data_IF_100133703587
#
_entry.id   IF_100133703587
#
_cell.length_a   1.000
_cell.length_b   1.000
_cell.length_c   1.000
_cell.angle_alpha   90.00
_cell.angle_beta   90.00
_cell.angle_gamma   90.00
#
_symmetry.space_group_name_H-M   'P 1'
#
loop_
_entity.id
_entity.type
_entity.pdbx_description
1 polymer ?
#
# COMPACT_ATOMS: atom_id res chain seq x y z
N UNK A 1 -23.82 132.23 -17.92
CA UNK A 1 -22.45 131.18 -17.54
C UNK A 1 -22.88 130.12 -18.57
N UNK A 2 -21.85 129.68 -19.11
CA UNK A 2 -21.11 128.81 -20.05
C UNK A 2 -21.46 127.10 -19.19
N UNK A 3 -22.31 126.67 -20.28
CA UNK A 3 -21.75 125.24 -19.63
C UNK A 3 -21.87 124.39 -21.33
N UNK A 4 -20.60 123.61 -21.16
CA UNK A 4 -19.64 123.05 -22.12
C UNK A 4 -20.42 121.65 -21.85
N UNK A 5 -20.91 121.34 -23.07
CA UNK A 5 -20.73 119.39 -23.47
C UNK A 5 -20.23 118.82 -23.80
N UNK A 6 -19.03 117.82 -22.57
CA UNK A 6 -18.28 116.67 -23.21
C UNK A 6 -18.89 115.81 -23.71
N UNK A 7 -18.52 115.90 -24.49
CA UNK A 7 -18.76 114.43 -25.61
C UNK A 7 -17.76 113.67 -25.75
N UNK A 8 -18.12 112.48 -24.77
CA UNK A 8 -16.92 111.39 -24.62
C UNK A 8 -17.43 110.35 -25.45
N UNK A 9 -16.46 110.29 -26.48
CA UNK A 9 -16.40 109.00 -27.23
C UNK A 9 -16.29 107.93 -26.11
N UNK A 10 -17.09 106.88 -26.55
CA UNK A 10 -17.49 105.93 -25.73
C UNK A 10 -17.01 104.41 -26.58
N UNK A 11 -15.59 104.06 -26.62
CA UNK A 11 -15.32 103.02 -27.53
C UNK A 11 -16.64 101.79 -27.45
N UNK A 12 -16.94 101.82 -28.43
CA UNK A 12 -18.10 100.35 -28.58
C UNK A 12 -17.20 99.39 -28.63
N UNK A 13 -16.56 98.70 -28.04
CA UNK A 13 -15.96 97.11 -28.14
C UNK A 13 -17.35 96.16 -28.77
N UNK A 14 -16.98 96.37 -29.94
CA UNK A 14 -18.01 95.27 -30.92
C UNK A 14 -17.09 93.54 -30.95
N UNK A 15 -17.69 92.68 -30.07
CA UNK A 15 -17.20 91.40 -30.28
C UNK A 15 -18.23 90.88 -31.42
N UNK A 16 -16.70 90.36 -32.35
CA UNK A 16 -17.53 89.56 -33.72
C UNK A 16 -18.57 88.09 -33.79
N UNK A 17 -19.63 87.75 -34.26
CA UNK A 17 -20.71 86.82 -34.62
C UNK A 17 -20.30 86.48 -35.98
N UNK A 18 -20.27 85.50 -36.33
CA UNK A 18 -20.81 84.98 -37.59
C UNK A 18 -21.66 83.98 -37.72
N UNK A 19 -22.52 83.70 -38.30
CA UNK A 19 -23.56 82.50 -38.69
C UNK A 19 -24.60 82.40 -38.22
N UNK A 20 -25.53 81.46 -37.38
CA UNK A 20 -27.11 81.02 -37.87
C UNK A 20 -27.59 81.68 -36.46
N UNK A 21 -27.44 82.37 -35.49
CA UNK A 21 -27.91 83.03 -34.65
C UNK A 21 -27.03 84.07 -33.98
N UNK A 22 -26.92 85.45 -34.63
CA UNK A 22 -26.14 86.65 -34.37
C UNK A 22 -26.37 87.43 -33.07
N UNK A 23 -28.01 87.67 -32.76
CA UNK A 23 -28.65 87.76 -31.22
C UNK A 23 -27.75 87.57 -30.14
N UNK A 24 -27.71 86.04 -29.88
CA UNK A 24 -27.41 85.57 -28.75
C UNK A 24 -25.28 85.17 -28.74
N UNK A 25 -25.07 86.47 -28.18
CA UNK A 25 -23.50 86.36 -27.79
C UNK A 25 -22.85 85.60 -26.61
N UNK A 26 -21.85 84.88 -27.03
CA UNK A 26 -21.40 84.20 -26.03
C UNK A 26 -19.89 85.04 -25.33
N UNK A 27 -20.46 85.83 -24.01
CA UNK A 27 -19.79 86.94 -23.35
C UNK A 27 -18.00 86.80 -22.86
N UNK A 28 -17.87 85.26 -23.23
CA UNK A 28 -16.45 85.07 -23.32
C UNK A 28 -15.67 84.82 -24.76
N UNK A 29 -16.08 84.99 -25.22
CA UNK A 29 -15.54 84.57 -27.08
C UNK A 29 -15.43 86.10 -27.91
N UNK A 30 -14.32 86.69 -28.08
CA UNK A 30 -13.51 87.87 -29.01
C UNK A 30 -14.57 87.61 -30.45
N UNK A 31 -14.23 86.36 -30.92
CA UNK A 31 -14.33 85.65 -32.32
C UNK A 31 -15.40 84.32 -31.87
N UNK A 32 -16.76 84.54 -32.62
CA UNK A 32 -17.93 83.65 -32.92
C UNK A 32 -18.20 82.83 -33.82
N UNK A 33 -17.78 81.69 -34.19
CA UNK A 33 -18.29 81.37 -35.33
C UNK A 33 -19.43 80.28 -35.67
N UNK A 34 -20.82 80.08 -35.74
CA UNK A 34 -21.69 79.42 -35.55
C UNK A 34 -22.49 79.40 -36.66
N UNK A 35 -22.08 78.08 -37.17
CA UNK A 35 -22.55 77.15 -38.02
C UNK A 35 -22.68 75.41 -37.83
N UNK A 36 -24.39 75.31 -38.85
CA UNK A 36 -24.23 73.65 -38.93
C UNK A 36 -23.67 73.24 -40.20
N UNK A 37 -23.44 74.31 -41.03
CA UNK A 37 -22.83 73.51 -42.29
C UNK A 37 -21.77 74.40 -42.67
N UNK A 38 -21.27 75.07 -41.96
CA UNK A 38 -20.02 75.97 -42.44
C UNK A 38 -19.30 75.51 -40.89
N UNK A 39 -17.35 75.08 -41.90
CA UNK A 39 -16.18 75.71 -40.61
C UNK A 39 -15.96 76.51 -40.92
N UNK A 40 -14.21 76.90 -39.86
CA UNK A 40 -13.64 77.86 -40.23
C UNK A 40 -12.92 77.31 -41.26
N UNK A 41 -12.65 77.85 -42.20
CA UNK A 41 -11.18 77.48 -42.97
C UNK A 41 -9.68 78.27 -42.83
N UNK A 42 -8.99 77.31 -42.25
CA UNK A 42 -7.84 78.20 -42.28
C UNK A 42 -6.41 78.08 -43.47
N UNK A 43 -6.12 79.18 -43.68
CA UNK A 43 -5.16 79.34 -44.63
C UNK A 43 -4.02 77.83 -44.50
N UNK A 44 -4.14 77.51 -46.31
CA UNK A 44 -3.67 76.29 -46.18
C UNK A 44 -2.24 76.25 -47.38
N UNK A 45 -0.99 76.27 -46.60
CA UNK A 45 -0.26 76.68 -47.05
C UNK A 45 1.10 75.17 -47.21
N UNK A 46 1.32 75.50 -48.59
CA UNK A 46 2.19 73.94 -48.83
C UNK A 46 3.45 73.79 -48.47
N UNK A 47 3.89 75.17 -47.84
CA UNK A 47 5.39 74.51 -46.75
C UNK A 47 5.10 75.97 -45.70
N UNK A 48 6.10 76.12 -44.89
CA UNK A 48 5.84 77.02 -44.09
C UNK A 48 7.13 78.40 -44.33
N UNK A 49 7.97 78.04 -45.21
CA UNK A 49 8.94 79.12 -45.31
C UNK A 49 8.72 80.61 -44.94
N UNK A 50 7.34 80.93 -46.24
CA UNK A 50 6.98 82.67 -46.23
C UNK A 50 6.33 82.54 -44.99
N UNK A 51 5.42 81.80 -44.32
CA UNK A 51 4.82 82.12 -42.92
C UNK A 51 5.83 82.35 -42.02
N UNK A 52 6.52 81.69 -42.13
CA UNK A 52 8.42 81.38 -41.14
C UNK A 52 8.63 83.17 -41.13
N UNK A 53 8.60 83.66 -42.69
CA UNK A 53 9.88 84.81 -42.34
C UNK A 53 9.07 86.12 -42.22
N UNK A 54 7.78 85.60 -41.88
CA UNK A 54 6.75 86.69 -40.88
C UNK A 54 6.91 86.86 -39.42
N UNK A 55 7.68 86.00 -39.14
CA UNK A 55 7.61 85.65 -37.50
C UNK A 55 6.38 85.44 -36.93
N UNK A 56 5.70 84.42 -37.49
CA UNK A 56 4.49 83.98 -36.69
C UNK A 56 4.21 83.56 -35.20
N UNK A 57 3.44 84.42 -34.51
CA UNK A 57 3.28 84.54 -33.00
C UNK A 57 2.39 82.93 -32.76
N UNK A 58 3.25 82.60 -31.41
CA UNK A 58 2.31 81.43 -30.85
C UNK A 58 0.76 81.52 -30.65
N UNK A 59 0.16 80.15 -30.69
CA UNK A 59 -1.14 80.46 -31.12
C UNK A 59 -1.65 79.98 -32.23
N UNK A 60 -1.14 80.76 -33.08
CA UNK A 60 -1.68 81.14 -34.97
C UNK A 60 -1.68 79.51 -35.05
N UNK A 61 -2.92 79.32 -36.14
CA UNK A 61 -3.17 78.39 -36.27
C UNK A 61 -3.25 77.93 -37.91
N UNK A 62 -2.95 76.78 -38.54
CA UNK A 62 -2.48 76.80 -40.09
C UNK A 62 -3.15 75.57 -40.58
N UNK A 63 -3.16 75.28 -41.96
CA UNK A 63 -3.47 73.48 -42.26
C UNK A 63 -1.62 73.74 -43.20
N UNK A 64 -1.22 72.55 -43.41
CA UNK A 64 -0.39 72.57 -43.86
C UNK A 64 -0.71 71.39 -44.83
N UNK A 65 -0.88 71.52 -46.63
CA UNK A 65 -1.22 70.67 -47.15
C UNK A 65 0.01 71.11 -48.47
N UNK A 66 1.29 70.14 -48.32
CA UNK A 66 2.33 70.27 -49.14
C UNK A 66 1.74 69.07 -50.43
N UNK A 67 2.09 69.78 -51.62
CA UNK A 67 1.77 68.98 -52.59
C UNK A 67 1.66 67.39 -52.88
N UNK A 68 2.86 66.75 -52.19
CA UNK A 68 3.26 64.96 -52.03
C UNK A 68 4.09 65.32 -50.26
N UNK A 69 3.50 64.09 -49.20
CA UNK A 69 4.60 63.93 -48.77
C UNK A 69 3.67 63.69 -47.23
N UNK A 70 4.63 63.17 -45.85
CA UNK A 70 3.95 63.22 -45.01
C UNK A 70 3.92 64.31 -44.51
N UNK A 71 3.04 64.59 -43.57
CA UNK A 71 2.88 66.37 -42.31
C UNK A 71 2.19 66.62 -42.98
N UNK A 72 0.75 66.55 -43.81
CA UNK A 72 -0.79 67.27 -44.19
C UNK A 72 -1.17 67.29 -42.66
N UNK A 73 -1.70 68.13 -42.49
CA UNK A 73 -2.76 68.62 -41.58
C UNK A 73 -3.26 70.06 -40.38
N UNK A 74 -3.41 69.96 -39.92
CA UNK A 74 -3.66 70.70 -38.86
C UNK A 74 -2.73 71.39 -38.10
N UNK A 75 -1.85 72.24 -37.46
CA UNK A 75 -0.62 72.98 -36.94
C UNK A 75 -1.20 73.81 -36.02
N UNK A 76 -0.78 73.94 -34.87
CA UNK A 76 -0.54 75.32 -34.19
C UNK A 76 0.96 75.81 -33.45
N UNK A 77 1.37 77.05 -33.71
CA UNK A 77 2.63 77.22 -33.71
C UNK A 77 2.39 77.55 -32.07
N UNK A 78 4.02 77.21 -31.93
CA UNK A 78 4.38 76.91 -30.41
C UNK A 78 5.30 76.63 -30.01
N UNK A 79 6.04 77.48 -29.01
CA UNK A 79 7.21 77.29 -28.41
C UNK A 79 8.08 77.71 -29.73
N UNK A 80 7.56 78.69 -30.65
CA UNK A 80 8.60 78.70 -31.85
C UNK A 80 8.60 77.77 -32.64
N UNK A 81 7.95 76.86 -32.71
CA UNK A 81 7.70 75.54 -33.79
C UNK A 81 6.23 75.11 -34.07
N UNK A 82 6.44 74.72 -35.61
CA UNK A 82 4.70 74.42 -35.82
C UNK A 82 4.44 73.17 -35.30
N UNK A 83 3.45 72.81 -34.12
CA UNK A 83 3.33 71.54 -33.93
C UNK A 83 2.00 70.44 -34.49
N UNK A 84 1.89 69.97 -35.11
CA UNK A 84 1.12 69.45 -35.67
C UNK A 84 -0.36 69.00 -34.57
N UNK A 85 -1.38 69.22 -35.16
CA UNK A 85 -2.96 68.78 -33.84
C UNK A 85 -3.33 67.44 -34.89
N UNK A 86 -2.59 66.49 -33.91
CA UNK A 86 -2.96 64.96 -34.39
C UNK A 86 -4.15 64.80 -33.79
N UNK A 87 -4.93 64.72 -34.88
CA UNK A 87 -6.54 64.15 -34.27
C UNK A 87 -6.15 62.38 -34.34
N UNK A 88 -6.02 61.56 -33.21
CA UNK A 88 -6.40 60.53 -33.08
C UNK A 88 -7.10 59.35 -33.83
N UNK A 89 -7.99 60.07 -34.69
CA UNK A 89 -8.40 59.06 -35.73
C UNK A 89 -8.12 59.59 -37.23
N UNK A 90 -7.10 58.71 -37.77
CA UNK A 90 -6.59 57.90 -38.60
C UNK A 90 -5.56 57.39 -39.11
N UNK A 91 -4.95 55.79 -38.76
CA UNK A 91 -4.34 55.37 -39.78
C UNK A 91 -2.64 55.65 -38.78
N UNK A 92 -2.59 56.77 -38.27
CA UNK A 92 -1.02 56.51 -37.33
C UNK A 92 -1.80 55.88 -35.91
N UNK A 93 -0.62 54.75 -36.02
CA UNK A 93 -0.99 53.72 -35.08
C UNK A 93 0.19 53.59 -34.22
N UNK A 94 0.40 54.89 -33.46
CA UNK A 94 1.56 54.89 -32.51
C UNK A 94 0.98 54.68 -30.70
N UNK A 95 -0.15 54.20 -30.77
CA UNK A 95 -0.55 54.55 -29.26
C UNK A 95 -1.77 53.27 -28.80
N UNK A 96 -1.27 52.73 -27.48
CA UNK A 96 -2.36 51.73 -27.05
C UNK A 96 -3.15 52.60 -25.89
N UNK A 97 -4.68 52.56 -26.25
CA UNK A 97 -5.21 53.70 -25.70
C UNK A 97 -5.69 52.87 -24.44
N UNK A 98 -6.23 53.81 -23.08
CA UNK A 98 -6.89 53.01 -21.79
C UNK A 98 -7.68 52.40 -21.92
N UNK A 99 -8.90 52.54 -22.90
CA UNK A 99 -9.66 51.70 -23.34
C UNK A 99 -9.97 50.36 -24.44
N UNK A 100 -8.18 50.26 -25.02
CA UNK A 100 -8.41 48.97 -25.80
C UNK A 100 -8.02 49.76 -27.36
N UNK A 101 -7.64 48.70 -28.16
CA UNK A 101 -7.80 49.23 -29.57
C UNK A 101 -8.19 47.94 -30.43
N UNK A 102 -9.30 48.72 -31.44
CA UNK A 102 -9.68 47.49 -32.75
C UNK A 102 -8.91 47.44 -33.32
N UNK A 103 -8.12 46.07 -33.42
CA UNK A 103 -6.93 46.12 -34.54
C UNK A 103 -7.04 45.35 -35.96
N UNK A 104 -6.88 46.28 -36.79
CA UNK A 104 -7.45 45.60 -38.16
C UNK A 104 -6.33 44.76 -39.12
N UNK A 105 -5.23 44.35 -38.63
CA UNK A 105 -4.08 43.41 -39.29
C UNK A 105 -3.66 42.43 -38.10
N UNK A 106 -3.16 41.32 -38.33
CA UNK A 106 -2.47 40.63 -37.69
C UNK A 106 -1.19 40.71 -37.11
N UNK A 107 -0.61 41.98 -37.51
CA UNK A 107 0.90 42.29 -36.77
C UNK A 107 0.91 43.26 -35.63
N UNK A 108 0.16 43.26 -35.25
CA UNK A 108 -0.33 44.64 -34.30
C UNK A 108 0.57 44.06 -32.86
N UNK A 109 1.27 44.70 -32.15
CA UNK A 109 1.94 44.11 -30.83
C UNK A 109 1.95 45.74 -29.79
N UNK A 110 2.23 45.00 -28.17
CA UNK A 110 2.20 45.91 -27.51
C UNK A 110 3.83 45.53 -27.02
N UNK A 111 4.93 46.45 -27.11
CA UNK A 111 6.44 46.27 -26.99
C UNK A 111 7.57 47.31 -27.31
N UNK A 112 8.27 46.80 -27.15
CA UNK A 112 9.83 47.32 -27.92
C UNK A 112 10.28 46.47 -28.63
N UNK A 113 11.04 47.23 -29.73
CA UNK A 113 11.47 47.17 -31.08
C UNK A 113 13.11 46.56 -30.75
N UNK A 114 13.84 47.10 -29.52
CA UNK A 114 15.09 47.34 -29.53
C UNK A 114 15.51 45.94 -28.18
N UNK A 115 16.47 45.82 -27.95
CA UNK A 115 16.85 44.86 -26.94
C UNK A 115 16.98 45.63 -25.42
N UNK A 116 15.23 46.03 -25.17
CA UNK A 116 15.06 46.71 -23.85
C UNK A 116 13.35 46.03 -23.26
N UNK A 117 13.36 45.56 -22.65
CA UNK A 117 12.59 44.86 -21.43
C UNK A 117 11.24 45.81 -21.57
N UNK A 118 10.02 45.52 -21.80
CA UNK A 118 8.71 46.06 -21.28
C UNK A 118 8.33 45.69 -19.96
N UNK A 119 8.06 46.88 -19.77
CA UNK A 119 7.75 46.89 -18.04
C UNK A 119 6.61 47.40 -18.01
N UNK A 120 5.84 47.20 -17.34
CA UNK A 120 4.16 47.46 -17.16
C UNK A 120 4.71 47.94 -15.17
N UNK A 121 4.14 48.91 -15.47
CA UNK A 121 4.72 49.59 -13.97
C UNK A 121 3.09 50.50 -13.19
N UNK A 122 2.98 50.61 -11.84
CA UNK A 122 2.06 50.89 -11.45
C UNK A 122 2.39 51.85 -9.90
N UNK A 123 2.45 53.24 -10.22
CA UNK A 123 2.71 53.74 -8.66
C UNK A 123 4.09 54.13 -8.76
N UNK A 124 4.70 54.07 -9.96
CA UNK A 124 6.44 54.12 -10.25
C UNK A 124 7.17 52.89 -10.03
N UNK A 125 6.28 51.53 -9.42
CA UNK A 125 6.43 50.63 -9.21
C UNK A 125 6.66 49.48 -10.21
N UNK A 126 7.68 48.38 -10.26
CA UNK A 126 7.28 47.56 -11.85
C UNK A 126 6.72 46.31 -11.02
N UNK A 127 5.52 46.16 -12.09
CA UNK A 127 4.74 44.46 -11.77
C UNK A 127 4.58 43.48 -12.29
N UNK A 128 5.36 43.95 -13.45
CA UNK A 128 5.89 42.60 -14.70
C UNK A 128 6.35 43.60 -15.79
N UNK A 129 7.63 42.27 -16.04
CA UNK A 129 8.80 42.69 -16.99
C UNK A 129 8.55 41.72 -18.16
N UNK A 130 8.90 41.86 -18.95
CA UNK A 130 8.78 40.88 -20.13
C UNK A 130 10.93 41.22 -20.67
N UNK A 131 11.98 40.09 -20.28
CA UNK A 131 12.97 40.34 -20.17
C UNK A 131 13.64 40.19 -21.59
N UNK A 132 14.15 41.05 -22.27
CA UNK A 132 14.75 41.28 -23.92
C UNK A 132 15.52 40.39 -24.49
N UNK A 133 16.26 39.44 -23.27
CA UNK A 133 17.08 38.71 -23.59
C UNK A 133 16.62 37.01 -23.26
N UNK A 134 16.14 36.99 -22.40
CA UNK A 134 15.88 35.45 -21.99
C UNK A 134 13.84 35.22 -22.10
N UNK A 135 13.17 36.11 -22.61
CA UNK A 135 11.77 36.11 -22.61
C UNK A 135 11.21 35.79 -21.55
N UNK A 136 11.83 35.54 -19.86
CA UNK A 136 11.47 35.35 -19.00
C UNK A 136 10.01 36.25 -18.59
N UNK A 137 9.09 36.22 -18.47
CA UNK A 137 7.87 37.53 -17.51
C UNK A 137 8.21 37.03 -16.44
N UNK A 138 8.75 37.96 -15.97
CA UNK A 138 8.84 38.27 -14.27
C UNK A 138 7.65 38.79 -13.37
N UNK A 139 6.83 38.37 -12.50
CA UNK A 139 5.75 39.06 -11.92
C UNK A 139 6.15 39.22 -10.57
N UNK A 140 6.02 40.78 -9.95
CA UNK A 140 7.08 40.84 -8.90
C UNK A 140 6.14 40.19 -7.40
N UNK A 141 4.76 39.74 -6.95
CA UNK A 141 3.98 39.81 -6.07
C UNK A 141 3.09 38.28 -6.74
N UNK A 142 2.46 38.59 -6.70
CA UNK A 142 1.20 37.35 -6.68
C UNK A 142 0.72 37.22 -8.23
N UNK A 143 1.11 36.03 -9.17
CA UNK A 143 -0.12 35.68 -9.99
C UNK A 143 -1.21 34.60 -9.36
N UNK A 144 -2.29 35.12 -9.75
CA UNK A 144 -3.77 34.52 -9.76
C UNK A 144 -4.46 33.83 -11.14
N UNK A 145 -3.90 32.21 -11.02
CA UNK A 145 -4.45 32.00 -12.61
C UNK A 145 -6.07 30.88 -12.34
N UNK A 146 -6.85 31.30 -12.75
CA UNK A 146 -8.31 30.78 -12.31
C UNK A 146 -8.62 29.89 -13.13
N UNK A 147 -7.67 29.12 -14.41
CA UNK A 147 -8.01 27.86 -14.95
C UNK A 147 -7.04 27.08 -14.56
N UNK A 148 -5.89 27.50 -15.24
CA UNK A 148 -4.73 26.11 -15.51
C UNK A 148 -3.16 26.65 -15.66
N UNK A 149 -2.45 26.56 -15.19
CA UNK A 149 -0.86 26.68 -15.40
C UNK A 149 -0.23 25.30 -16.33
N UNK A 150 0.09 25.45 -17.71
CA UNK A 150 0.85 24.16 -18.24
C UNK A 150 2.48 24.86 -18.27
N UNK A 151 3.14 23.81 -17.80
CA UNK A 151 4.91 24.43 -18.02
C UNK A 151 5.19 23.12 -19.32
N UNK A 152 6.20 23.29 -19.79
CA UNK A 152 6.45 22.69 -21.35
C UNK A 152 7.30 21.38 -20.58
N UNK A 153 8.15 22.38 -19.47
CA UNK A 153 9.28 21.15 -18.98
C UNK A 153 9.10 20.93 -17.32
N UNK A 154 9.22 22.07 -16.38
CA UNK A 154 8.86 21.85 -15.14
C UNK A 154 8.06 23.23 -14.55
N UNK A 155 7.29 23.03 -13.51
CA UNK A 155 6.87 24.03 -12.74
C UNK A 155 7.36 24.11 -10.88
N UNK A 156 8.60 24.85 -10.93
CA UNK A 156 9.76 24.89 -9.84
C UNK A 156 9.07 25.49 -8.88
N UNK A 157 8.84 25.43 -7.69
CA UNK A 157 8.25 25.86 -6.17
C UNK A 157 8.65 25.57 -5.15
N UNK A 158 8.58 26.45 -4.29
CA UNK A 158 8.95 26.20 -2.71
C UNK A 158 8.14 24.87 -2.16
N UNK A 159 6.88 25.69 -2.56
CA UNK A 159 5.49 24.97 -2.05
C UNK A 159 4.33 25.16 -3.52
N UNK A 160 3.90 23.76 -3.59
CA UNK A 160 2.45 23.14 -4.46
C UNK A 160 1.49 22.91 -3.53
N UNK A 161 0.52 23.59 -3.36
CA UNK A 161 -0.60 22.99 -2.28
C UNK A 161 -1.58 22.81 -3.75
N UNK A 162 -2.41 21.93 -3.67
CA UNK A 162 -3.76 21.36 -3.94
C UNK A 162 -4.79 21.78 -3.15
N UNK A 163 -5.73 21.93 -3.52
CA UNK A 163 -6.98 21.82 -2.47
C UNK A 163 -7.81 20.25 -2.53
N UNK A 164 -7.67 19.67 -3.97
CA UNK A 164 -8.09 18.60 -3.89
C UNK A 164 -6.94 17.38 -4.03
N UNK A 165 -6.83 16.77 -5.72
CA UNK A 165 -5.80 16.03 -5.82
C UNK A 165 -4.78 16.22 -6.01
N UNK A 166 -3.56 16.19 -6.38
CA UNK A 166 -2.07 16.23 -6.90
C UNK A 166 -2.50 15.11 -7.73
N UNK A 167 -1.58 14.99 -8.86
CA UNK A 167 -1.59 13.35 -9.90
C UNK A 167 -0.61 14.04 -10.24
N UNK A 168 0.42 12.63 -9.90
CA UNK A 168 1.49 12.61 -10.48
C UNK A 168 2.10 11.05 -10.61
N UNK A 169 2.05 10.81 -12.00
CA UNK A 169 2.35 9.82 -12.34
C UNK A 169 3.76 9.35 -12.27
N UNK A 170 4.69 9.57 -11.95
CA UNK A 170 6.02 9.31 -11.24
C UNK A 170 6.64 10.52 -10.71
N UNK A 171 6.11 10.42 -9.20
CA UNK A 171 6.35 11.18 -8.06
C UNK A 171 7.57 10.47 -7.80
N UNK A 172 9.03 11.62 -8.06
CA UNK A 172 10.13 11.32 -6.59
C UNK A 172 10.43 12.46 -6.20
N UNK A 173 10.69 11.75 -4.75
CA UNK A 173 10.98 12.64 -3.63
C UNK A 173 12.41 11.98 -3.24
N UNK A 174 13.34 13.41 -3.13
CA UNK A 174 14.93 12.91 -2.77
C UNK A 174 14.82 13.31 -1.07
N UNK A 175 13.98 13.05 -0.41
CA UNK A 175 14.12 13.67 0.95
C UNK A 175 12.77 13.08 1.44
N UNK A 176 11.70 14.10 2.30
CA UNK A 176 10.69 13.15 3.03
C UNK A 176 9.38 13.46 2.20
N UNK A 177 7.92 12.25 2.02
CA UNK A 177 7.36 12.13 1.86
C UNK A 177 6.36 12.08 2.76
N UNK A 178 5.53 13.38 3.39
CA UNK A 178 4.45 13.18 4.43
C UNK A 178 3.26 12.91 4.13
N UNK A 179 2.53 11.90 4.34
CA UNK A 179 1.10 11.69 3.84
C UNK A 179 0.14 11.55 4.89
N UNK A 180 -0.43 12.26 5.10
CA UNK A 180 -1.60 12.44 6.53
C UNK A 180 -2.56 12.27 5.97
N UNK A 181 -3.45 11.82 6.86
CA UNK A 181 -5.07 11.73 6.84
C UNK A 181 -5.42 10.23 5.59
N UNK A 182 -4.47 9.06 5.12
CA UNK A 182 -5.08 7.94 4.72
C UNK A 182 -5.96 7.68 4.79
N UNK A 183 -7.19 7.54 3.97
CA UNK A 183 -8.54 6.59 4.53
C UNK A 183 -7.80 5.15 4.84
N UNK A 184 -8.34 5.00 6.23
CA UNK A 184 -7.80 3.81 7.04
C UNK A 184 -8.70 2.48 5.66
N UNK A 185 -8.28 1.62 5.07
CA UNK A 185 -9.26 0.84 4.53
C UNK A 185 -9.44 -0.04 4.95
N UNK A 186 -10.92 -1.01 5.32
CA UNK A 186 -11.23 -1.36 6.78
C UNK A 186 -11.14 -2.68 6.78
N UNK A 187 -10.12 -3.01 5.55
CA UNK A 187 -9.28 -4.59 5.35
C UNK A 187 -7.80 -4.07 5.35
N UNK A 188 -7.36 -5.09 6.90
CA UNK A 188 -6.35 -4.98 7.57
C UNK A 188 -4.92 -5.71 5.88
N UNK A 189 -5.35 -6.07 4.60
CA UNK A 189 -5.05 -6.50 3.67
C UNK A 189 -4.51 -5.82 2.60
N UNK A 190 -4.75 -4.26 2.90
CA UNK A 190 -3.52 -3.64 1.72
C UNK A 190 -2.72 -2.98 2.75
N UNK A 191 -1.10 -3.17 2.36
CA UNK A 191 -0.05 -2.44 2.83
C UNK A 191 0.70 -1.30 1.84
N UNK A 192 1.77 -0.74 2.02
CA UNK A 192 2.20 -0.41 1.12
C UNK A 192 3.65 -0.66 1.32
N UNK A 193 4.27 -1.37 0.25
CA UNK A 193 5.93 -1.68 0.23
C UNK A 193 6.41 -1.28 -0.39
N UNK A 194 7.50 -0.82 0.21
CA UNK A 194 9.08 -0.28 -0.78
C UNK A 194 9.37 -0.95 -1.44
N UNK A 195 10.18 -1.18 -2.71
CA UNK A 195 10.93 -1.94 -3.40
C UNK A 195 12.50 -1.28 -3.15
N UNK A 196 13.23 -2.21 -2.24
CA UNK A 196 14.87 -1.06 -1.29
C UNK A 196 15.46 -1.23 -2.72
N UNK A 197 15.66 -1.82 -3.94
CA UNK A 197 16.30 -1.58 -5.40
C UNK A 197 15.52 -0.39 -5.63
N UNK A 198 14.86 0.28 -5.96
CA UNK A 198 14.01 1.42 -6.90
C UNK A 198 13.65 2.49 -5.97
N UNK A 199 13.41 2.36 -4.86
CA UNK A 199 12.42 3.32 -4.08
C UNK A 199 11.10 3.34 -4.15
N UNK A 200 10.36 2.55 -5.59
CA UNK A 200 9.06 2.34 -5.70
C UNK A 200 7.66 1.98 -4.42
N UNK A 201 7.17 3.04 -4.26
CA UNK A 201 6.12 2.73 -2.91
C UNK A 201 4.88 1.88 -4.11
N UNK A 202 4.65 0.93 -4.13
CA UNK A 202 3.15 0.14 -4.19
C UNK A 202 2.42 -0.51 -3.00
N UNK A 203 0.97 -0.12 -3.52
CA UNK A 203 -0.02 -0.84 -2.80
C UNK A 203 0.14 -2.21 -3.05
N UNK A 204 0.32 -2.97 -2.02
CA UNK A 204 0.12 -4.87 -1.86
C UNK A 204 -1.37 -5.12 -1.53
N UNK A 205 -1.95 -6.21 -1.61
CA UNK A 205 -3.34 -7.04 -1.31
C UNK A 205 -2.28 -7.91 -1.35
N UNK A 206 -2.30 -8.18 0.45
CA UNK A 206 -2.12 -9.51 1.19
C UNK A 206 -3.39 -10.12 1.23
N UNK A 207 -2.78 -11.82 1.38
CA UNK A 207 -4.07 -12.63 1.41
C UNK A 207 -4.60 -12.36 2.86
N UNK A 208 -6.05 -12.42 2.72
CA UNK A 208 -6.31 -12.90 4.04
C UNK A 208 -6.32 -13.69 5.30
N UNK A 209 -5.59 -14.89 4.42
CA UNK A 209 -4.81 -15.56 5.64
C UNK A 209 -3.75 -15.92 5.82
N UNK A 210 -2.74 -14.38 5.13
CA UNK A 210 -1.45 -14.06 5.83
C UNK A 210 -1.32 -13.82 7.37
N UNK A 211 -2.93 -13.41 8.02
CA UNK A 211 -2.83 -13.42 9.36
C UNK A 211 -3.85 -13.94 10.24
N UNK A 212 -3.95 -15.17 9.84
CA UNK A 212 -4.38 -16.31 10.56
C UNK A 212 -3.80 -16.97 11.33
N UNK A 213 -4.09 -16.13 12.81
CA UNK A 213 -3.49 -16.80 13.90
C UNK A 213 -3.77 -18.21 13.60
N UNK A 214 -2.64 -19.30 14.43
CA UNK A 214 -3.40 -20.55 14.95
C UNK A 214 -4.14 -20.51 16.83
N UNK A 215 -4.32 -21.57 16.29
CA UNK A 215 -5.42 -21.92 17.60
C UNK A 215 -5.15 -23.85 17.86
N UNK A 216 -4.97 -24.18 19.64
CA UNK A 216 -5.17 -25.40 19.12
C UNK A 216 -6.24 -26.31 19.34
N UNK A 217 -6.56 -26.80 18.15
CA UNK A 217 -7.66 -27.45 18.30
C UNK A 217 -7.68 -28.67 18.88
N UNK A 218 -9.08 -29.43 19.18
CA UNK A 218 -9.94 -30.75 19.84
C UNK A 218 -9.08 -31.89 19.84
N UNK A 219 -8.24 -32.63 20.85
CA UNK A 219 -7.62 -33.81 20.65
C UNK A 219 -8.86 -34.74 19.58
N UNK A 220 -8.49 -35.38 18.88
CA UNK A 220 -9.38 -36.00 17.36
C UNK A 220 -9.07 -37.06 17.99
N UNK A 221 -10.29 -38.19 18.23
CA UNK A 221 -9.99 -39.77 18.36
C UNK A 221 -9.94 -40.66 17.49
N UNK A 222 -10.22 -40.01 16.01
CA UNK A 222 -9.37 -40.42 14.98
C UNK A 222 -7.95 -40.68 14.70
N UNK A 223 -7.20 -41.62 14.29
CA UNK A 223 -5.79 -41.87 13.62
C UNK A 223 -5.72 -40.77 12.42
N UNK A 224 -4.44 -40.05 12.33
CA UNK A 224 -4.16 -39.27 11.15
C UNK A 224 -2.91 -39.82 10.67
N UNK A 225 -2.57 -39.49 9.33
CA UNK A 225 -1.14 -40.12 8.93
C UNK A 225 0.05 -39.79 9.17
N UNK A 226 -0.28 -38.57 9.56
CA UNK A 226 1.01 -37.46 10.91
C UNK A 226 1.13 -37.24 11.94
N UNK A 227 0.24 -37.80 12.77
CA UNK A 227 -0.47 -37.67 13.99
C UNK A 227 -1.21 -36.55 14.49
N UNK A 228 -0.16 -35.42 14.09
CA UNK A 228 -0.62 -34.00 13.79
C UNK A 228 -1.45 -33.27 12.29
N UNK A 229 -2.55 -32.58 12.27
CA UNK A 229 -3.19 -32.31 11.73
C UNK A 229 -3.26 -30.67 11.51
N UNK A 230 -2.64 -29.71 10.68
CA UNK A 230 -3.05 -28.45 10.46
C UNK A 230 -4.60 -28.46 9.53
N UNK A 231 -5.66 -27.62 10.05
CA UNK A 231 -6.67 -27.89 9.37
C UNK A 231 -7.17 -26.16 9.73
N UNK A 232 -7.16 -25.73 8.15
CA UNK A 232 -7.79 -24.32 7.76
C UNK A 232 -9.01 -23.59 8.54
N UNK A 233 -8.93 -22.50 8.80
CA UNK A 233 -10.09 -22.09 9.39
C UNK A 233 -11.41 -21.55 8.09
N UNK A 234 -11.97 -21.62 7.95
CA UNK A 234 -13.08 -21.54 6.83
C UNK A 234 -13.53 -20.12 7.17
N UNK A 235 -13.72 -18.91 6.23
CA UNK A 235 -13.37 -17.64 6.16
C UNK A 235 -12.51 -16.64 7.14
N UNK A 236 -13.14 -16.21 7.93
CA UNK A 236 -12.20 -15.21 8.94
C UNK A 236 -11.70 -15.96 10.48
N UNK A 237 -12.12 -17.43 10.26
CA UNK A 237 -11.68 -18.38 11.61
C UNK A 237 -9.81 -18.58 11.49
N UNK A 238 -9.50 -18.80 12.63
CA UNK A 238 -7.86 -19.18 12.59
C UNK A 238 -7.65 -20.66 12.39
N UNK A 239 -6.70 -20.60 11.83
CA UNK A 239 -6.29 -22.50 11.72
C UNK A 239 -6.24 -23.13 12.59
N UNK A 240 -6.46 -24.15 12.81
CA UNK A 240 -5.76 -25.42 14.19
C UNK A 240 -5.27 -26.12 13.65
N UNK A 241 -4.27 -26.64 15.09
CA UNK A 241 -3.69 -27.97 15.44
C UNK A 241 -4.27 -28.63 15.77
N UNK A 242 -4.35 -29.82 15.71
CA UNK A 242 -5.04 -30.85 15.69
C UNK A 242 -4.37 -32.31 16.17
N UNK A 243 -4.18 -32.85 17.29
CA UNK A 243 -3.32 -34.26 17.85
C UNK A 243 -4.28 -35.04 17.45
N UNK A 244 -4.20 -36.07 16.70
CA UNK A 244 -5.36 -37.43 16.65
C UNK A 244 -4.33 -38.54 17.52
N UNK A 245 -5.40 -39.52 18.17
CA UNK A 245 -5.35 -40.65 18.64
C UNK A 245 -4.34 -41.64 17.52
N UNK A 246 -3.05 -42.16 18.19
CA UNK A 246 -2.28 -43.25 17.46
C UNK A 246 -2.99 -44.34 17.39
N UNK A 247 -2.96 -45.20 16.70
CA UNK A 247 -3.88 -46.55 15.90
C UNK A 247 -3.09 -47.78 15.76
N UNK A 248 -2.87 -49.16 16.07
CA UNK A 248 -2.31 -49.59 15.27
C UNK A 248 -1.43 -49.59 13.99
N UNK A 249 -1.79 -48.72 13.53
CA UNK A 249 -1.07 -48.22 11.93
C UNK A 249 -0.84 -46.48 11.26
N UNK A 250 -1.41 -46.08 12.81
CA UNK A 250 -0.99 -44.67 12.51
C UNK A 250 -0.32 -44.34 13.46
N UNK A 251 0.54 -42.61 13.61
CA UNK A 251 1.13 -42.27 15.31
C UNK A 251 -0.25 -41.18 15.46
N UNK A 252 0.53 -41.14 16.71
CA UNK A 252 -0.63 -39.66 17.07
C UNK A 252 -0.60 -39.94 18.85
N UNK A 253 -1.66 -39.66 19.62
CA UNK A 253 -1.04 -39.61 21.26
C UNK A 253 -2.31 -40.56 21.97
N UNK A 254 -1.96 -40.77 23.04
CA UNK A 254 -2.86 -41.49 23.97
C UNK A 254 -4.16 -40.72 24.73
N UNK A 255 -5.52 -41.60 23.93
CA UNK A 255 -6.84 -41.03 24.25
C UNK A 255 -7.52 -41.41 25.70
N UNK A 256 -8.35 -40.80 26.49
CA UNK A 256 -9.25 -41.06 27.35
C UNK A 256 -9.99 -42.16 26.81
N UNK A 257 -10.28 -42.52 25.29
CA UNK A 257 -11.49 -43.53 25.08
C UNK A 257 -10.63 -44.65 24.88
N UNK A 258 -10.89 -45.91 24.74
CA UNK A 258 -10.83 -47.31 23.81
C UNK A 258 -10.00 -46.86 23.00
N UNK A 259 -8.37 -47.55 23.34
CA UNK A 259 -7.39 -47.54 22.33
C UNK A 259 -6.46 -48.52 22.06
N UNK A 260 -5.90 -49.01 20.93
CA UNK A 260 -5.03 -49.67 20.85
C UNK A 260 -3.65 -49.17 19.68
N UNK A 261 -2.53 -49.45 20.41
CA UNK A 261 -1.05 -49.12 19.21
C UNK A 261 -0.21 -50.05 19.56
N UNK A 262 0.62 -49.99 17.96
CA UNK A 262 1.01 -51.17 17.81
C UNK A 262 2.30 -51.26 17.72
N UNK A 263 3.30 -51.77 17.61
CA UNK A 263 4.72 -51.75 17.51
C UNK A 263 5.26 -52.25 18.92
N UNK A 264 6.40 -51.93 19.25
CA UNK A 264 7.40 -52.56 20.32
C UNK A 264 7.23 -51.14 21.27
N UNK A 265 7.01 -51.03 22.36
CA UNK A 265 6.86 -50.13 23.61
C UNK A 265 8.10 -50.54 24.58
N UNK A 266 9.10 -49.54 25.14
CA UNK A 266 9.96 -49.72 26.39
C UNK A 266 9.85 -48.49 26.83
N UNK A 267 9.35 -48.73 28.60
CA UNK A 267 8.93 -48.15 29.68
C UNK A 267 10.55 -47.96 30.41
N UNK A 268 10.95 -47.12 30.08
CA UNK A 268 12.17 -47.10 31.77
C UNK A 268 11.69 -47.65 32.84
N UNK A 269 10.88 -46.94 33.35
CA UNK A 269 10.19 -46.95 34.51
C UNK A 269 9.03 -47.67 34.41
N UNK A 270 8.03 -47.99 35.64
CA UNK A 270 6.86 -48.60 35.78
C UNK A 270 5.74 -48.32 35.31
N UNK A 271 5.04 -49.15 34.82
CA UNK A 271 3.88 -49.26 34.22
C UNK A 271 2.73 -49.88 35.44
N UNK A 272 1.44 -48.78 35.90
CA UNK A 272 0.34 -49.26 36.69
C UNK A 272 -0.52 -49.42 35.76
N UNK A 273 -1.32 -50.33 36.33
CA UNK A 273 -2.70 -50.99 35.52
C UNK A 273 -3.58 -50.86 36.47
N UNK A 274 -4.94 -49.81 36.23
CA UNK A 274 -5.74 -50.03 37.17
C UNK A 274 -5.98 -49.55 38.44
N UNK A 275 -5.09 -48.63 39.00
CA UNK A 275 -4.88 -48.27 39.99
C UNK A 275 -3.59 -47.03 40.36
N UNK A 276 -4.26 -46.02 41.03
CA UNK A 276 -3.73 -45.03 41.84
C UNK A 276 -2.38 -44.72 42.70
N UNK A 277 -1.87 -43.67 42.08
CA UNK A 277 -0.11 -43.29 42.72
C UNK A 277 0.62 -43.63 41.88
N UNK A 278 2.41 -43.95 42.81
CA UNK A 278 3.41 -44.48 41.94
C UNK A 278 3.96 -45.61 42.05
N UNK A 279 3.79 -46.49 41.02
CA UNK A 279 4.04 -48.11 41.43
C UNK A 279 5.17 -48.45 42.39
N UNK A 280 5.31 -49.18 43.01
CA UNK A 280 6.50 -50.05 43.39
C UNK A 280 7.30 -51.15 42.91
N UNK A 281 6.72 -51.61 42.14
CA UNK A 281 7.11 -52.54 40.54
C UNK A 281 7.25 -52.02 39.50
N UNK A 282 7.94 -52.80 38.80
CA UNK A 282 7.87 -52.37 37.27
C UNK A 282 7.11 -51.92 36.49
N UNK A 283 6.24 -53.45 36.63
CA UNK A 283 5.12 -53.98 36.52
C UNK A 283 4.01 -53.56 37.46
N UNK A 284 3.00 -53.25 37.69
CA UNK A 284 1.87 -53.18 38.56
C UNK A 284 0.51 -53.18 38.63
N UNK A 285 -0.30 -54.20 38.64
CA UNK A 285 -1.60 -54.59 38.41
C UNK A 285 -2.64 -54.42 39.70
N UNK A 286 -2.94 -53.38 39.90
CA UNK A 286 -4.22 -53.63 41.27
C UNK A 286 -5.32 -53.91 40.56
N UNK A 287 -5.30 -54.95 40.36
CA UNK A 287 -6.35 -55.64 39.66
C UNK A 287 -6.06 -57.26 39.29
N UNK A 288 -7.03 -58.23 38.17
CA UNK A 288 -6.90 -59.25 37.92
C UNK A 288 -5.39 -59.55 36.88
N UNK A 289 -4.81 -60.38 36.93
CA UNK A 289 -3.66 -60.65 35.48
C UNK A 289 -4.39 -61.82 35.14
N UNK A 290 -4.59 -61.95 34.12
CA UNK A 290 -4.86 -63.06 33.05
C UNK A 290 -3.54 -63.73 32.51
N UNK A 291 -3.21 -65.00 32.36
CA UNK A 291 -2.18 -65.54 31.18
C UNK A 291 -2.50 -66.61 30.83
N UNK A 292 -1.86 -66.47 29.70
CA UNK A 292 -1.72 -67.50 28.52
C UNK A 292 -2.03 -69.41 29.41
N UNK A 293 -3.34 -70.27 28.47
CA UNK A 293 -3.55 -71.48 29.62
C UNK A 293 -4.09 -72.21 28.36
N UNK A 294 -3.48 -72.97 28.21
CA UNK A 294 -4.03 -74.41 26.56
C UNK A 294 -3.80 -75.57 27.39
N UNK A 295 -5.09 -76.81 26.88
CA UNK A 295 -4.65 -77.57 27.32
C UNK A 295 -4.07 -78.90 25.71
N UNK A 296 -3.13 -79.73 26.26
CA UNK A 296 -2.46 -80.43 24.94
C UNK A 296 -2.62 -82.06 25.18
N UNK A 297 -2.42 -82.73 24.63
CA UNK A 297 -3.13 -84.53 24.56
C UNK A 297 -1.95 -84.88 23.87
N UNK A 298 -1.11 -84.13 23.21
CA UNK A 298 0.17 -84.69 22.32
C UNK A 298 1.50 -84.10 22.76
N UNK A 299 2.36 -84.98 22.54
CA UNK A 299 3.91 -84.58 22.31
C UNK A 299 4.26 -83.30 21.23
N UNK A 300 4.52 -82.32 22.12
CA UNK A 300 4.79 -81.15 21.23
C UNK A 300 5.82 -80.39 21.93
N UNK A 301 6.34 -79.18 21.09
CA UNK A 301 7.43 -77.68 21.63
C UNK A 301 6.39 -76.99 22.48
N UNK A 302 6.79 -76.94 23.51
CA UNK A 302 6.22 -75.82 24.41
C UNK A 302 6.18 -74.28 23.44
N UNK A 303 5.11 -73.26 23.39
CA UNK A 303 5.25 -71.78 22.62
C UNK A 303 5.81 -71.00 22.93
N UNK A 304 6.25 -69.96 22.53
CA UNK A 304 6.47 -68.61 23.30
C UNK A 304 5.29 -67.74 23.86
N UNK A 305 4.12 -68.11 23.36
CA UNK A 305 3.05 -67.35 23.64
C UNK A 305 2.32 -68.23 25.11
N UNK A 306 2.92 -69.62 25.67
CA UNK A 306 2.84 -70.40 26.88
C UNK A 306 2.47 -69.62 27.98
N UNK A 307 1.79 -69.91 29.33
CA UNK A 307 2.45 -69.53 30.07
C UNK A 307 1.76 -71.22 30.95
N UNK A 308 1.04 -71.49 30.76
CA UNK A 308 0.51 -72.81 31.72
C UNK A 308 -0.19 -73.61 30.70
N UNK A 309 0.46 -74.56 30.62
CA UNK A 309 0.26 -75.89 29.59
C UNK A 309 -0.30 -76.96 30.19
N UNK A 310 -1.43 -77.35 30.14
CA UNK A 310 -2.56 -78.58 30.92
C UNK A 310 -2.09 -79.93 30.12
N UNK A 311 -1.55 -80.93 30.19
CA UNK A 311 -1.18 -82.44 29.66
C UNK A 311 -2.38 -83.20 30.29
N UNK A 312 -2.78 -83.37 28.99
CA UNK A 312 -4.15 -84.63 29.39
C UNK A 312 -3.56 -85.78 28.59
N UNK A 313 -2.15 -86.63 28.70
CA UNK A 313 -2.18 -87.66 28.03
C UNK A 313 -3.05 -88.72 28.33
N UNK A 314 -3.31 -89.53 26.71
CA UNK A 314 -3.48 -91.09 26.43
C UNK A 314 -2.65 -91.97 26.58
N UNK A 315 -1.35 -91.72 26.00
CA UNK A 315 -0.27 -92.05 26.41
C UNK A 315 0.66 -91.41 26.92
N UNK A 316 2.03 -91.93 27.08
CA UNK A 316 3.31 -91.07 27.56
C UNK A 316 3.12 -90.34 25.96
N UNK A 317 3.67 -88.84 26.53
CA UNK A 317 4.21 -87.64 25.46
C UNK A 317 5.35 -87.02 26.06
N UNK A 318 5.78 -86.50 25.32
CA UNK A 318 7.21 -85.29 25.46
C UNK A 318 6.41 -83.95 25.48
N UNK A 319 6.76 -82.80 25.85
CA UNK A 319 6.87 -81.55 26.04
C UNK A 319 8.13 -81.15 25.80
N UNK A 320 9.05 -80.72 24.64
CA UNK A 320 9.91 -79.93 24.38
C UNK A 320 9.94 -78.65 25.05
N UNK A 321 10.81 -78.44 25.99
CA UNK A 321 11.06 -76.91 25.90
C UNK A 321 11.96 -75.86 24.95
N UNK A 322 11.80 -75.08 24.60
CA UNK A 322 12.18 -73.89 23.83
C UNK A 322 13.70 -74.23 24.45
N UNK A 323 14.51 -73.58 23.26
CA UNK A 323 16.16 -73.08 23.11
C UNK A 323 15.84 -71.90 24.04
N UNK A 324 16.47 -72.26 25.68
CA UNK A 324 16.42 -71.01 26.41
C UNK A 324 17.25 -69.60 25.95
N UNK A 325 18.00 -69.40 24.68
CA UNK A 325 18.46 -68.79 24.46
C UNK A 325 18.04 -67.24 23.86
N UNK A 326 17.68 -65.96 24.77
CA UNK A 326 16.82 -64.92 24.49
C UNK A 326 15.40 -64.97 25.39
N UNK A 327 15.27 -66.15 26.46
CA UNK A 327 14.08 -66.10 26.86
C UNK A 327 14.10 -65.67 28.66
N UNK A 328 15.44 -65.36 28.80
CA UNK A 328 15.84 -65.19 30.32
C UNK A 328 14.99 -64.10 30.85
N UNK A 329 13.90 -65.04 31.86
CA UNK A 329 13.06 -65.06 32.80
C UNK A 329 11.62 -65.33 32.48
N UNK A 330 12.01 -65.75 31.42
CA UNK A 330 10.76 -66.79 30.90
C UNK A 330 10.29 -67.82 31.81
N UNK A 331 8.89 -68.05 32.30
CA UNK A 331 8.27 -68.99 32.87
C UNK A 331 6.96 -69.60 32.55
N UNK A 332 6.80 -71.08 32.82
CA UNK A 332 6.08 -72.11 31.82
C UNK A 332 5.45 -72.58 33.34
N UNK A 333 4.08 -73.25 33.34
CA UNK A 333 3.95 -74.29 34.57
C UNK A 333 3.05 -75.24 33.43
N UNK A 334 3.83 -76.51 33.81
CA UNK A 334 3.60 -77.72 33.02
C UNK A 334 2.65 -78.84 34.15
N UNK A 335 1.53 -78.41 33.74
CA UNK A 335 0.40 -79.42 34.84
C UNK A 335 -0.13 -80.68 34.23
N UNK A 336 -0.09 -82.30 34.84
CA UNK A 336 -0.71 -82.84 33.92
C UNK A 336 -1.99 -83.38 34.80
N UNK A 337 -3.48 -83.30 33.73
CA UNK A 337 -4.35 -82.95 34.21
C UNK A 337 -5.09 -84.74 34.67
N UNK A 338 -4.61 -85.48 34.09
CA UNK A 338 -5.40 -87.13 34.08
C UNK A 338 -4.21 -87.71 33.36
N UNK A 339 -5.13 -89.11 32.46
CA UNK A 339 -3.93 -89.94 32.17
C UNK A 339 -3.57 -91.13 32.40
N UNK A 340 -3.65 -90.82 34.14
CA UNK A 340 -3.12 -92.00 34.75
C UNK A 340 -1.89 -92.69 34.95
N UNK A 341 -1.22 -93.32 36.10
CA UNK A 341 -0.20 -93.41 36.23
C UNK A 341 0.48 -93.64 35.21
N UNK A 342 0.50 -94.82 34.08
CA UNK A 342 0.97 -95.02 32.88
C UNK A 342 1.36 -94.58 32.07
N UNK A 343 0.53 -93.29 31.93
CA UNK A 343 0.75 -92.46 31.04
C UNK A 343 1.77 -91.13 31.43
N UNK A 344 2.91 -90.82 31.54
CA UNK A 344 3.76 -89.91 31.86
C UNK A 344 3.78 -88.66 30.90
N UNK A 345 3.84 -87.62 31.47
CA UNK A 345 4.89 -86.27 30.96
C UNK A 345 5.66 -86.08 31.23
N UNK A 346 6.53 -86.25 30.07
CA UNK A 346 7.74 -86.00 29.97
C UNK A 346 8.10 -84.72 29.78
N UNK A 347 9.05 -84.02 30.35
CA UNK A 347 9.01 -82.79 30.13
C UNK A 347 10.42 -82.49 29.83
N UNK A 348 10.84 -82.31 28.40
CA UNK A 348 12.33 -82.24 28.11
C UNK A 348 13.20 -81.18 27.55
N UNK A 349 14.12 -80.76 28.23
CA UNK A 349 14.65 -79.80 27.88
C UNK A 349 16.46 -79.69 28.58
N UNK A 350 16.94 -78.39 27.93
CA UNK A 350 18.58 -78.30 28.55
C UNK A 350 17.65 -78.01 30.16
N UNK A 351 17.80 -78.53 31.17
CA UNK A 351 17.15 -78.36 32.21
C UNK A 351 18.39 -78.77 33.18
N UNK A 352 18.34 -77.50 34.59
CA UNK A 352 19.71 -77.86 35.66
C UNK A 352 19.46 -79.57 36.38
N UNK A 353 20.51 -79.82 36.68
CA UNK A 353 20.53 -81.33 37.62
C UNK A 353 19.74 -82.33 37.07
N UNK A 354 19.62 -82.27 35.58
CA UNK A 354 19.41 -83.86 35.12
C UNK A 354 19.77 -83.92 33.82
N UNK A 355 20.88 -85.50 34.24
CA UNK A 355 21.71 -85.95 33.34
C UNK A 355 20.89 -86.66 31.95
N UNK A 356 19.63 -86.65 31.69
CA UNK A 356 19.31 -86.86 30.69
C UNK A 356 18.63 -86.03 29.98
N UNK A 357 18.58 -84.77 30.61
CA UNK A 357 17.43 -83.40 30.33
C UNK A 357 16.37 -83.57 30.28
N UNK A 358 15.57 -84.62 30.90
CA UNK A 358 13.86 -85.01 31.04
C UNK A 358 13.32 -85.13 32.39
N UNK A 359 12.71 -84.36 32.61
CA UNK A 359 11.56 -84.47 33.76
C UNK A 359 10.64 -85.36 33.48
N UNK A 360 9.94 -86.14 34.44
CA UNK A 360 9.19 -86.75 34.47
C UNK A 360 7.83 -86.49 35.72
N UNK A 361 6.51 -86.15 34.77
CA UNK A 361 5.54 -85.86 35.93
C UNK A 361 4.67 -87.45 35.43
N UNK A 362 4.31 -88.09 36.81
CA UNK A 362 3.54 -89.62 36.95
C UNK A 362 2.64 -89.71 37.03
N UNK A 363 2.46 -88.34 38.47
CA UNK A 363 0.95 -88.40 39.14
C UNK A 363 -0.13 -86.96 38.37
N UNK A 364 -1.48 -87.61 38.69
CA UNK A 364 -2.01 -86.55 37.68
C UNK A 364 -2.10 -85.49 38.87
N UNK A 365 -2.70 -84.83 38.41
CA UNK A 365 -2.77 -83.09 39.01
C UNK A 365 -1.41 -82.57 39.85
N UNK A 366 -0.65 -82.95 39.32
CA UNK A 366 0.56 -82.89 39.91
C UNK A 366 1.37 -81.79 38.56
N UNK A 367 2.14 -80.65 39.23
CA UNK A 367 3.05 -79.78 38.25
C UNK A 367 4.10 -79.66 38.43
N UNK A 368 5.02 -78.76 37.48
CA UNK A 368 5.78 -78.17 37.80
C UNK A 368 5.98 -77.18 37.21
N UNK A 369 6.53 -76.00 38.09
CA UNK A 369 6.54 -74.18 37.86
C UNK A 369 8.31 -74.29 36.94
N UNK A 370 8.72 -73.61 36.28
CA UNK A 370 10.10 -73.86 35.42
C UNK A 370 10.40 -72.24 34.94
N UNK A 371 11.75 -71.96 35.48
CA UNK A 371 11.75 -70.63 34.47
C UNK A 371 13.43 -70.92 34.12
N UNK A 372 13.33 -69.82 33.35
CA UNK A 372 14.86 -69.59 32.44
C UNK A 372 15.79 -68.79 32.86
N UNK A 373 17.30 -68.79 33.13
CA UNK A 373 18.25 -67.51 33.45
C UNK A 373 18.79 -67.44 31.87
N UNK A 374 17.94 -67.62 30.52
CA UNK A 374 18.61 -67.57 29.29
C UNK A 374 19.49 -68.48 28.72
N UNK A 375 19.94 -69.23 29.42
CA UNK A 375 21.11 -70.26 29.25
C UNK A 375 20.46 -71.98 29.87
N UNK A 376 19.77 -72.35 30.08
CA UNK A 376 19.48 -73.05 31.30
C UNK A 376 17.97 -73.28 31.60
N UNK A 377 16.87 -73.84 32.02
CA UNK A 377 15.32 -74.24 32.56
C UNK A 377 15.85 -74.46 34.64
N UNK A 378 15.09 -74.05 35.37
CA UNK A 378 15.51 -74.22 36.24
C UNK A 378 14.31 -74.47 36.92
N UNK A 379 13.73 -75.68 37.42
CA UNK A 379 12.89 -75.81 38.44
C UNK A 379 12.46 -75.31 39.43
N UNK A 380 11.68 -74.33 39.84
CA UNK A 380 11.62 -73.65 40.88
C UNK A 380 10.22 -73.62 41.66
N UNK A 381 9.59 -74.47 41.18
CA UNK A 381 8.06 -75.02 42.06
C UNK A 381 7.64 -76.69 41.76
N UNK A 382 7.57 -77.39 42.41
CA UNK A 382 7.08 -78.96 41.95
C UNK A 382 5.97 -79.35 43.17
N UNK A 383 4.95 -79.96 42.50
CA UNK A 383 4.19 -80.81 43.68
C UNK A 383 4.29 -82.40 43.24
#
# INVERSE_FOLDING_TARGET
MVLLSLITSTGVKAQLKIGDNPTTITKSALLELQSTRQGFLLPRLADTLDINALVPPDGMMIYLDPAAGTGRGLYIRKSGVWQRITTDSSTATTSWNLKGNNLATTNAFLGTLDQRALRIVTNSLERMVIDSVTGDVSIANKLTVTKSITGADSITGQHVFALDTVKAPNLVSTDSLYLTNLQANSAFNEVLVINTATGAVSRRTLDSATFKGFIIGNFDTTGFVTGLEKRAGVGSAKDSLILHAATETLPGGVSVVSQRFAGTKSYRDSVMVSGTGTPNSNLQVAGSLSLNIRTTTSSETIHSDDYTVLANPAATITLTLPDPTGLKGRTYIIKKIGGGLDNAVNVQGNIEGLVNTTYVIYNDYSFIKIQTDGTSWYIIDKQ
#
